data_IF_026534250311
#
_entry.id   IF_026534250311
#
_cell.length_a   1.000
_cell.length_b   1.000
_cell.length_c   1.000
_cell.angle_alpha   90.00
_cell.angle_beta   90.00
_cell.angle_gamma   90.00
#
_symmetry.space_group_name_H-M   'P 1'
#
loop_
_entity.id
_entity.type
_entity.pdbx_description
1 polymer ?
#
# COMPACT_ATOMS: atom_id res chain seq x y z
N UNK A 1 4.09 2.66 22.25
CA UNK A 1 3.80 2.35 21.31
C UNK A 1 5.42 2.68 19.95
N UNK A 2 5.45 1.40 19.61
CA UNK A 2 6.75 1.40 18.65
C UNK A 2 6.20 1.47 16.99
N UNK A 3 7.39 2.15 16.72
CA UNK A 3 6.80 3.19 15.59
C UNK A 3 7.73 2.25 14.09
N UNK A 4 7.23 2.15 13.21
CA UNK A 4 7.87 1.42 12.04
C UNK A 4 7.16 2.31 10.78
N UNK A 5 8.17 2.08 10.27
CA UNK A 5 8.69 2.71 8.71
C UNK A 5 8.38 1.16 7.33
N UNK A 6 7.30 1.13 6.95
CA UNK A 6 7.02 0.21 5.80
C UNK A 6 6.85 0.31 4.74
N UNK A 7 7.90 -0.01 3.73
CA UNK A 7 8.44 0.37 2.15
C UNK A 7 7.61 -0.32 1.59
N UNK A 8 6.67 -0.40 0.65
CA UNK A 8 6.09 -1.20 -0.17
C UNK A 8 5.14 -0.42 -1.14
N UNK A 9 6.27 -1.11 -2.44
CA UNK A 9 6.43 -0.32 -3.50
C UNK A 9 4.77 -1.17 -4.21
N UNK A 10 4.38 -2.20 -3.95
CA UNK A 10 2.77 -2.60 -4.49
C UNK A 10 2.70 -2.71 -2.84
N UNK A 11 1.13 -1.71 -2.76
CA UNK A 11 0.41 -1.71 -2.44
C UNK A 11 -1.84 -1.59 -2.64
N UNK A 12 -2.67 -1.36 -1.82
CA UNK A 12 -3.99 -1.31 -2.75
C UNK A 12 -3.72 -0.03 -3.04
N UNK A 13 -4.45 0.54 -4.27
CA UNK A 13 -5.41 -0.38 -4.79
C UNK A 13 -5.17 -1.31 -5.67
N UNK A 14 -4.00 -1.97 -5.64
CA UNK A 14 -3.46 -2.62 -6.35
C UNK A 14 -3.92 -4.13 -6.05
N UNK A 15 -3.81 -5.02 -7.11
CA UNK A 15 -4.91 -6.70 -6.59
C UNK A 15 -3.56 -7.58 -6.81
N UNK A 16 -3.43 -8.59 -5.96
CA UNK A 16 -2.60 -10.35 -5.92
C UNK A 16 -2.57 -10.61 -4.17
N UNK A 17 -1.58 -11.89 -4.26
CA UNK A 17 -1.03 -11.99 -3.08
C UNK A 17 -0.15 -11.31 -2.07
N UNK A 18 0.75 -11.29 -2.52
CA UNK A 18 1.72 -9.66 -2.51
C UNK A 18 0.97 -8.64 -1.93
N UNK A 19 0.31 -8.18 -2.11
CA UNK A 19 -0.78 -7.07 -1.88
C UNK A 19 -1.28 -7.06 -0.84
N UNK A 20 -2.25 -8.35 -0.94
CA UNK A 20 -3.00 -9.00 0.43
C UNK A 20 -2.18 -9.02 1.53
N UNK A 21 -0.88 -9.72 1.58
CA UNK A 21 -0.06 -10.38 2.42
C UNK A 21 0.69 -8.76 2.98
N UNK A 22 0.97 -7.98 2.64
CA UNK A 22 1.37 -6.83 3.21
C UNK A 22 0.61 -5.77 3.71
N UNK A 23 -0.66 -5.75 3.26
CA UNK A 23 -2.05 -5.21 3.80
C UNK A 23 -2.02 -5.84 5.07
N UNK A 24 -2.40 -7.41 5.05
CA UNK A 24 -2.92 -8.11 6.43
C UNK A 24 -1.47 -7.69 7.60
N UNK A 25 -0.65 -7.99 7.29
CA UNK A 25 0.86 -7.75 8.05
C UNK A 25 0.56 -6.34 8.84
N UNK A 26 0.71 -5.35 8.08
CA UNK A 26 0.74 -4.02 8.74
C UNK A 26 -0.70 -3.46 9.28
N UNK A 27 -2.06 -3.80 8.55
CA UNK A 27 -3.04 -3.80 9.50
C UNK A 27 -2.91 -4.05 10.95
N UNK A 28 -2.42 -5.11 10.94
CA UNK A 28 -2.74 -5.95 12.20
C UNK A 28 -1.55 -5.56 13.15
N UNK A 29 -0.87 -5.52 12.86
CA UNK A 29 0.56 -4.70 13.75
C UNK A 29 -0.21 -3.98 15.05
N UNK A 30 -1.24 -2.91 14.72
CA UNK A 30 -1.60 -2.20 15.36
C UNK A 30 -2.03 -2.83 16.91
N UNK A 31 -2.23 -4.05 16.69
CA UNK A 31 -2.79 -5.10 17.63
C UNK A 31 -1.73 -5.19 19.02
N UNK A 32 -0.69 -4.97 18.19
CA UNK A 32 0.70 -5.51 19.03
C UNK A 32 1.36 -3.98 19.73
N UNK A 33 0.78 -3.23 19.77
CA UNK A 33 1.70 -1.88 19.80
C UNK A 33 2.60 -1.05 18.99
N UNK A 34 2.50 -1.77 18.02
CA UNK A 34 3.20 -0.94 17.04
C UNK A 34 2.07 0.08 15.79
N UNK A 35 2.87 0.68 15.46
CA UNK A 35 2.35 2.05 14.99
C UNK A 35 3.45 1.92 13.18
N UNK A 36 1.87 1.47 12.22
CA UNK A 36 2.65 1.22 10.81
C UNK A 36 3.11 2.76 9.94
N UNK A 37 3.51 3.27 9.58
CA UNK A 37 3.77 4.61 8.33
C UNK A 37 3.96 3.73 7.18
N UNK A 38 3.73 3.65 6.25
CA UNK A 38 3.26 2.96 4.74
C UNK A 38 3.61 4.05 4.17
N UNK A 39 5.14 3.81 3.38
CA UNK A 39 5.09 4.85 1.99
C UNK A 39 4.94 3.58 0.87
N UNK A 40 4.27 4.31 -0.11
CA UNK A 40 3.93 3.24 -1.45
C UNK A 40 3.97 4.48 -2.50
N UNK A 41 3.94 3.59 -4.01
CA UNK A 41 3.82 4.42 -5.15
C UNK A 41 2.87 5.01 -5.19
N UNK A 42 2.68 6.20 -5.87
CA UNK A 42 1.53 6.78 -6.43
C UNK A 42 1.08 6.38 -7.79
N UNK A 43 0.34 6.95 -8.64
CA UNK A 43 -0.06 6.42 -10.05
C UNK A 43 0.80 5.70 -10.77
N UNK A 44 0.93 4.12 -10.94
CA UNK A 44 1.48 3.16 -11.86
C UNK A 44 1.27 2.40 -12.30
N UNK A 45 1.75 1.88 -14.07
CA UNK A 45 1.11 1.03 -14.75
C UNK A 45 0.81 -0.59 -14.23
N UNK A 46 0.09 -0.91 -13.59
CA UNK A 46 -0.01 -2.47 -12.93
C UNK A 46 -1.69 -2.45 -13.38
N UNK A 47 -1.73 -3.87 -13.84
CA UNK A 47 -2.74 -4.39 -14.93
C UNK A 47 -3.59 -5.20 -13.47
N UNK A 48 -3.38 -5.73 -12.59
CA UNK A 48 -4.57 -6.28 -11.70
C UNK A 48 -4.63 -4.83 -10.06
N UNK A 49 -6.16 -4.43 -10.43
CA UNK A 49 -6.50 -3.67 -9.26
C UNK A 49 -7.80 -4.06 -8.19
N UNK A 50 -7.58 -4.21 -7.30
CA UNK A 50 -8.92 -4.68 -6.31
C UNK A 50 -9.35 -3.82 -5.08
N UNK A 51 -10.19 -3.60 -5.76
CA UNK A 51 -11.22 -2.20 -4.86
C UNK A 51 -11.76 -2.93 -3.40
N UNK A 52 -11.83 -4.57 -2.81
CA UNK A 52 -12.31 -4.77 -2.05
C UNK A 52 -10.65 -4.55 -0.67
N UNK A 53 -9.18 -4.61 -1.18
CA UNK A 53 -8.53 -4.23 -0.60
C UNK A 53 -8.02 -2.58 -0.65
N UNK A 54 -7.93 -1.92 -1.92
CA UNK A 54 -8.26 -0.80 -1.17
C UNK A 54 -9.27 0.16 0.17
N UNK A 55 -10.61 -0.56 -0.33
CA UNK A 55 -11.89 -0.20 0.69
C UNK A 55 -11.29 -0.46 2.15
N UNK A 56 -10.10 -1.89 2.07
CA UNK A 56 -10.14 -2.54 3.45
C UNK A 56 -8.78 -1.55 3.92
N UNK A 57 -7.85 -1.42 3.14
CA UNK A 57 -6.85 0.03 3.32
C UNK A 57 -7.33 1.36 4.15
N UNK A 58 -8.27 1.38 3.35
CA UNK A 58 -8.92 2.93 3.76
C UNK A 58 -9.56 3.08 4.73
N UNK A 59 -10.61 1.87 5.77
CA UNK A 59 -11.21 1.16 6.70
C UNK A 59 -9.90 1.27 7.48
N UNK A 60 -8.53 0.70 7.71
CA UNK A 60 -7.93 -0.29 8.79
C UNK A 60 -7.25 1.25 9.19
N UNK A 61 -7.22 2.56 9.33
CA UNK A 61 -6.92 3.50 9.88
C UNK A 61 -5.12 3.33 9.91
N UNK A 62 -4.55 3.08 8.79
CA UNK A 62 -3.25 2.98 8.64
C UNK A 62 -2.71 4.65 8.09
N UNK A 63 -1.55 5.00 8.25
CA UNK A 63 -0.72 6.11 7.84
C UNK A 63 -0.28 5.98 6.54
N UNK A 64 -0.80 6.20 5.53
CA UNK A 64 -0.44 5.73 4.12
C UNK A 64 -0.05 7.01 3.08
N UNK A 65 1.37 6.93 2.61
CA UNK A 65 2.23 8.20 2.02
C UNK A 65 2.11 7.58 0.78
N UNK A 66 1.62 8.14 -0.25
CA UNK A 66 1.62 7.86 -1.93
C UNK A 66 2.72 8.51 -1.93
N UNK A 67 3.82 8.12 -3.35
CA UNK A 67 4.46 9.11 -3.78
C UNK A 67 4.77 8.98 -5.38
N UNK A 68 4.73 9.82 -5.53
CA UNK A 68 4.26 10.31 -7.37
C UNK A 68 5.70 10.51 -7.93
N UNK A 69 6.02 9.90 -9.22
CA UNK A 69 7.29 10.47 -9.98
C UNK A 69 7.04 9.91 -11.83
N UNK A 70 8.51 10.54 -12.16
CA UNK A 70 8.43 9.97 -13.41
C UNK A 70 9.87 8.72 -13.71
N UNK A 71 9.29 7.74 -12.54
CA UNK A 71 9.88 6.53 -12.93
C UNK A 71 9.32 5.65 -13.80
N UNK A 72 9.90 4.29 -14.74
CA UNK A 72 9.76 3.78 -15.60
C UNK A 72 7.59 3.32 -15.65
N UNK A 73 7.11 2.84 -14.62
CA UNK A 73 6.25 1.91 -13.97
C UNK A 73 5.06 3.25 -14.43
N UNK A 74 5.45 4.54 -13.82
CA UNK A 74 4.72 5.84 -13.77
C UNK A 74 4.26 6.23 -15.15
N UNK A 75 5.56 5.93 -16.05
CA UNK A 75 5.21 6.66 -16.97
C UNK A 75 4.17 5.51 -18.20
N UNK A 76 4.47 4.18 -17.68
CA UNK A 76 3.61 2.96 -18.19
C UNK A 76 2.35 3.38 -17.74
N UNK A 77 1.79 3.62 -16.65
CA UNK A 77 0.47 4.06 -16.33
C UNK A 77 -0.08 4.86 -17.13
N UNK A 78 0.44 5.51 -18.59
CA UNK A 78 -0.93 6.44 -19.14
C UNK A 78 -0.80 5.25 -20.47
N UNK A 79 0.05 4.47 -20.88
CA UNK A 79 -0.55 3.05 -21.96
C UNK A 79 -1.55 1.88 -21.05
#
# INVERSE_FOLDING_TARGET
>A
MFKVLVIAYYFPPMGLSGVQRTLKFVKYMKNYDWEPTIITTGNVGYFAHDESLKNEAENSSLRIIRIGGKEPNAMLSKF
#
